data_IF_477025781512
#
_entry.id   IF_477025781512
#
_cell.length_a   1.000
_cell.length_b   1.000
_cell.length_c   1.000
_cell.angle_alpha   90.00
_cell.angle_beta   90.00
_cell.angle_gamma   90.00
#
_symmetry.space_group_name_H-M   'P 1'
#
loop_
_entity.id
_entity.type
_entity.pdbx_description
1 polymer ?
#
# COMPACT_ATOMS: atom_id res chain seq x y z
N UNK A 1 -19.72 1.20 44.58
CA UNK A 1 -20.37 2.25 43.27
C UNK A 1 -19.92 1.12 42.05
N UNK A 2 -18.52 0.96 41.37
CA UNK A 2 -19.04 0.60 39.86
C UNK A 2 -19.27 -0.76 39.84
N UNK A 3 -19.41 -1.99 40.63
CA UNK A 3 -20.08 -3.22 40.79
C UNK A 3 -21.87 -3.26 40.99
N UNK A 4 -22.42 -1.80 41.59
CA UNK A 4 -23.59 -1.72 41.56
C UNK A 4 -24.65 -1.04 40.02
N UNK A 5 -23.31 -0.46 39.33
CA UNK A 5 -23.23 0.87 38.39
C UNK A 5 -23.32 -0.28 37.01
N UNK A 6 -22.97 -1.56 37.25
CA UNK A 6 -22.70 -2.65 35.99
C UNK A 6 -21.46 -2.18 35.11
N UNK A 7 -20.80 -1.55 35.58
CA UNK A 7 -19.87 -0.63 34.61
C UNK A 7 -17.93 -1.32 35.18
N UNK A 8 -17.25 -1.68 34.21
CA UNK A 8 -16.32 -2.21 34.09
C UNK A 8 -15.25 -0.96 35.03
N UNK A 9 -14.64 -1.45 35.87
CA UNK A 9 -13.40 -0.50 36.87
C UNK A 9 -12.88 -0.49 36.11
N UNK A 10 -12.20 -0.61 34.95
CA UNK A 10 -11.12 0.17 34.02
C UNK A 10 -11.87 1.30 33.19
N UNK A 11 -12.62 1.40 33.24
CA UNK A 11 -13.86 2.88 32.86
C UNK A 11 -14.13 3.54 33.56
N UNK A 12 -14.11 3.40 34.79
CA UNK A 12 -14.20 4.17 35.93
C UNK A 12 -13.07 5.26 35.83
N UNK A 13 -11.58 4.67 35.90
CA UNK A 13 -10.56 5.17 36.27
C UNK A 13 -9.82 5.31 34.92
N UNK A 14 -10.45 5.33 34.22
CA UNK A 14 -10.23 5.67 32.68
C UNK A 14 -10.48 7.49 32.97
N UNK A 15 -9.05 8.06 32.57
CA UNK A 15 -9.06 9.87 32.36
C UNK A 15 -8.89 9.63 30.81
N UNK A 16 -9.32 9.94 29.73
CA UNK A 16 -9.79 10.30 28.47
C UNK A 16 -8.21 11.61 28.21
N UNK A 17 -6.90 11.06 27.87
CA UNK A 17 -6.23 12.15 27.29
C UNK A 17 -6.85 13.03 26.13
N UNK A 18 -6.73 14.00 26.25
CA UNK A 18 -6.99 15.46 25.35
C UNK A 18 -6.19 15.46 24.14
N UNK A 19 -6.63 15.08 22.91
CA UNK A 19 -6.70 14.90 21.62
C UNK A 19 -5.47 16.23 21.39
N UNK A 20 -3.67 15.79 21.84
CA UNK A 20 -3.05 17.00 21.16
C UNK A 20 -3.41 17.84 20.09
N UNK A 21 -3.68 18.85 19.73
CA UNK A 21 -4.11 19.29 18.06
C UNK A 21 -2.74 19.06 16.85
N UNK A 22 -3.25 18.45 16.55
CA UNK A 22 -2.18 18.08 15.07
C UNK A 22 -2.14 19.61 14.08
N UNK A 23 -2.66 20.60 14.40
CA UNK A 23 -2.98 21.30 13.49
C UNK A 23 -1.59 22.00 12.55
N UNK A 24 -0.42 22.12 13.46
CA UNK A 24 0.32 22.86 12.51
C UNK A 24 1.32 21.99 12.05
N UNK A 25 1.19 20.06 12.25
CA UNK A 25 1.88 19.46 12.08
C UNK A 25 1.06 18.98 10.53
N UNK A 26 0.03 19.19 10.31
CA UNK A 26 -0.84 18.96 9.26
C UNK A 26 -0.46 20.22 8.10
N UNK A 27 -0.67 21.55 8.61
CA UNK A 27 -0.03 22.80 7.94
C UNK A 27 1.57 22.26 7.36
N UNK A 28 2.20 21.94 7.85
CA UNK A 28 3.42 22.04 7.60
C UNK A 28 4.04 20.48 6.48
N UNK A 29 2.97 19.22 6.97
CA UNK A 29 2.82 18.15 5.58
C UNK A 29 2.26 18.95 4.23
N UNK A 30 1.40 19.60 4.52
CA UNK A 30 0.75 20.36 3.55
C UNK A 30 1.63 20.68 2.43
N UNK A 31 2.48 21.63 3.25
CA UNK A 31 3.53 22.63 2.65
C UNK A 31 4.19 21.87 1.93
N UNK A 32 5.24 20.79 2.44
CA UNK A 32 6.32 20.06 2.09
C UNK A 32 5.19 19.24 1.04
N UNK A 33 3.85 18.77 1.13
CA UNK A 33 3.63 18.17 -0.30
C UNK A 33 3.68 19.53 -1.27
N UNK A 34 2.87 20.33 -1.14
CA UNK A 34 2.62 21.51 -2.34
C UNK A 34 3.87 22.16 -3.03
N UNK A 35 4.80 22.32 -2.12
CA UNK A 35 6.61 22.56 -2.18
C UNK A 35 6.81 21.41 -3.11
N UNK A 36 6.48 20.16 -2.87
CA UNK A 36 7.24 19.17 -4.14
C UNK A 36 6.26 19.26 -5.36
N UNK A 37 5.20 19.58 -5.36
CA UNK A 37 4.15 19.70 -6.91
C UNK A 37 3.79 18.42 -6.64
N UNK A 38 2.93 18.01 -5.60
CA UNK A 38 2.40 16.48 -5.23
C UNK A 38 3.77 15.20 -5.63
N UNK A 39 5.08 15.28 -5.34
CA UNK A 39 5.81 14.56 -5.90
C UNK A 39 5.96 13.56 -4.61
N UNK A 40 6.16 14.02 -3.48
CA UNK A 40 6.70 13.70 -2.33
C UNK A 40 5.49 12.45 -1.74
N UNK A 41 6.08 11.36 -1.40
CA UNK A 41 5.03 10.78 -0.55
C UNK A 41 5.58 10.63 1.08
N UNK A 42 5.24 9.48 1.96
CA UNK A 42 5.51 10.13 3.08
C UNK A 42 6.82 9.73 3.79
N UNK A 43 7.78 9.05 2.82
CA UNK A 43 8.75 8.32 3.19
C UNK A 43 9.30 9.90 2.61
N UNK A 44 9.53 11.06 1.70
CA UNK A 44 10.53 11.77 1.26
C UNK A 44 9.98 13.00 2.52
N UNK A 45 8.38 13.57 2.84
CA UNK A 45 7.89 13.99 3.23
C UNK A 45 8.37 14.06 5.37
N UNK A 46 9.15 12.72 5.48
CA UNK A 46 9.91 12.35 6.74
C UNK A 46 11.23 13.25 6.71
N UNK A 47 11.77 12.77 5.66
CA UNK A 47 12.45 13.59 5.32
C UNK A 47 13.15 14.95 5.57
N UNK A 48 12.42 15.48 4.81
CA UNK A 48 12.26 17.18 4.88
C UNK A 48 11.96 17.85 6.51
N UNK A 49 10.50 16.74 6.99
CA UNK A 49 10.33 17.10 8.61
C UNK A 49 11.40 17.40 9.65
N UNK A 50 12.52 15.96 9.10
CA UNK A 50 13.47 15.81 9.82
C UNK A 50 14.53 16.77 9.87
N UNK A 51 14.91 17.20 8.69
CA UNK A 51 15.58 18.27 8.43
C UNK A 51 15.65 19.67 8.93
N UNK A 52 13.98 20.07 9.12
CA UNK A 52 13.12 21.18 10.16
C UNK A 52 13.34 20.62 11.70
N UNK A 53 13.97 19.86 11.80
CA UNK A 53 14.51 19.27 13.32
C UNK A 53 12.89 18.49 13.75
N UNK A 54 11.99 18.48 13.59
CA UNK A 54 10.80 17.58 13.52
C UNK A 54 10.44 16.04 13.42
N UNK A 55 10.70 14.92 14.43
CA UNK A 55 10.78 13.86 14.38
C UNK A 55 9.14 13.24 14.58
N UNK A 56 9.03 12.89 13.30
CA UNK A 56 7.53 11.89 13.25
C UNK A 56 8.05 10.77 12.37
N UNK A 57 7.01 9.50 13.21
CA UNK A 57 6.95 8.19 12.64
C UNK A 57 6.59 8.26 10.87
N UNK A 58 6.81 7.52 10.05
CA UNK A 58 6.20 7.59 9.17
C UNK A 58 4.51 6.70 9.08
N UNK A 59 4.44 6.21 9.83
CA UNK A 59 2.74 5.80 10.20
C UNK A 59 2.14 7.07 10.35
N UNK A 60 2.46 8.15 11.20
CA UNK A 60 1.66 9.45 11.58
C UNK A 60 1.68 9.82 10.13
N UNK A 61 2.56 10.26 9.87
CA UNK A 61 2.91 11.17 8.50
C UNK A 61 1.73 10.70 7.27
N UNK A 62 1.60 9.17 7.22
CA UNK A 62 0.89 8.33 6.37
C UNK A 62 -0.93 8.55 6.62
N UNK A 63 -1.17 8.93 7.95
CA UNK A 63 -2.12 8.84 8.66
C UNK A 63 -2.69 10.27 7.96
N UNK A 64 -2.17 11.54 8.24
CA UNK A 64 -2.05 12.62 8.04
C UNK A 64 -2.21 12.90 6.48
N UNK A 65 -1.85 12.18 5.58
CA UNK A 65 -1.43 12.06 4.50
C UNK A 65 -2.86 11.72 4.05
N UNK A 66 -3.37 10.79 4.51
CA UNK A 66 -4.89 10.18 4.26
C UNK A 66 -6.20 11.11 4.41
N UNK A 67 -5.98 11.44 5.44
CA UNK A 67 -7.21 12.52 6.11
C UNK A 67 -7.30 13.56 5.39
N UNK A 68 -6.14 14.27 5.07
CA UNK A 68 -6.30 15.17 4.35
C UNK A 68 -5.83 15.28 2.48
N UNK A 69 -6.54 13.85 2.55
CA UNK A 69 -6.60 13.26 0.69
C UNK A 69 -5.16 13.30 -0.02
N UNK A 70 -4.31 13.89 0.42
CA UNK A 70 -2.73 13.94 -0.12
C UNK A 70 -2.41 12.58 -0.93
N UNK A 71 -2.13 12.96 -2.23
CA UNK A 71 -2.34 10.99 -2.71
C UNK A 71 -0.82 11.78 -3.95
N UNK A 72 0.13 10.94 -3.50
CA UNK A 72 1.69 11.00 -4.21
C UNK A 72 1.28 11.01 -5.93
N UNK A 73 1.91 11.49 -6.40
CA UNK A 73 2.05 11.21 -8.00
C UNK A 73 2.72 10.02 -8.33
N UNK A 74 3.90 9.82 -7.27
CA UNK A 74 4.49 8.12 -8.13
C UNK A 74 3.83 7.10 -7.33
N UNK A 75 3.12 7.36 -6.30
CA UNK A 75 2.00 6.13 -6.06
C UNK A 75 1.48 5.18 -7.01
N UNK A 76 0.93 5.90 -8.52
CA UNK A 76 0.62 5.11 -9.07
C UNK A 76 1.84 4.15 -10.02
N UNK A 77 1.94 2.66 -9.39
CA UNK A 77 2.88 1.76 -9.95
C UNK A 77 2.01 1.04 -11.45
N UNK A 78 2.23 2.12 -12.45
CA UNK A 78 1.89 1.51 -13.70
C UNK A 78 2.46 0.24 -13.94
N UNK A 79 2.37 -0.91 -13.94
CA UNK A 79 2.74 -2.06 -14.40
C UNK A 79 1.94 -2.39 -16.27
N UNK A 80 2.84 -1.39 -16.49
CA UNK A 80 2.35 -1.65 -18.12
C UNK A 80 2.81 -2.78 -18.71
N UNK A 81 2.18 -3.83 -19.20
CA UNK A 81 2.77 -5.54 -19.27
C UNK A 81 3.06 -4.85 -20.83
N UNK A 82 4.12 -5.18 -21.32
CA UNK A 82 4.53 -4.88 -22.44
C UNK A 82 4.50 -6.09 -23.72
N UNK A 83 3.54 -6.29 -24.16
CA UNK A 83 3.03 -7.56 -24.72
C UNK A 83 4.25 -7.52 -25.99
N UNK A 84 4.81 -8.31 -26.02
CA UNK A 84 5.29 -7.99 -27.38
C UNK A 84 4.61 -9.06 -28.52
N UNK A 85 3.07 -8.55 -28.60
CA UNK A 85 2.50 -9.85 -29.61
C UNK A 85 2.09 -10.72 -29.39
N UNK A 86 1.10 -11.64 -29.55
CA UNK A 86 1.06 -12.85 -29.68
C UNK A 86 2.07 -13.30 -30.66
N UNK A 87 2.82 -15.07 -30.61
CA UNK A 87 3.12 -15.58 -31.90
C UNK A 87 2.24 -15.91 -32.72
N UNK A 88 1.93 -15.55 -33.67
CA UNK A 88 1.02 -16.13 -34.80
C UNK A 88 1.64 -16.90 -35.95
N UNK A 89 2.39 -17.71 -35.55
CA UNK A 89 2.79 -18.41 -35.91
C UNK A 89 1.87 -20.02 -36.19
N UNK A 90 1.62 -20.41 -37.21
CA UNK A 90 0.65 -21.18 -37.38
C UNK A 90 1.28 -22.59 -36.96
N UNK A 91 1.60 -22.92 -36.03
CA UNK A 91 1.88 -24.19 -35.02
C UNK A 91 0.64 -25.02 -34.51
N UNK A 92 0.23 -26.17 -34.65
CA UNK A 92 -0.46 -27.03 -34.43
C UNK A 92 -0.29 -27.32 -32.93
N UNK A 93 -1.43 -27.02 -32.26
CA UNK A 93 -1.71 -28.09 -30.85
C UNK A 93 -1.55 -29.40 -30.67
N UNK A 94 -1.16 -29.91 -30.68
CA UNK A 94 -1.11 -31.03 -31.09
C UNK A 94 -1.52 -31.68 -29.88
N UNK A 95 -1.81 -31.07 -28.54
CA UNK A 95 -2.21 -31.56 -27.19
C UNK A 95 -3.73 -31.49 -27.25
N UNK A 96 -4.20 -30.30 -28.29
CA UNK A 96 -5.92 -30.22 -28.09
C UNK A 96 -6.56 -29.57 -27.03
N UNK A 97 -6.02 -29.95 -25.69
CA UNK A 97 -6.47 -29.99 -24.47
C UNK A 97 -6.71 -31.34 -24.06
N UNK A 98 -6.21 -32.13 -24.45
CA UNK A 98 -6.47 -33.59 -24.36
C UNK A 98 -5.76 -34.41 -23.18
N UNK A 99 -6.19 -34.01 -21.86
CA UNK A 99 -5.59 -34.35 -20.77
C UNK A 99 -5.91 -36.10 -20.43
N UNK A 100 -6.46 -37.28 -21.38
CA UNK A 100 -7.09 -38.32 -20.99
C UNK A 100 -6.16 -39.18 -21.98
N UNK A 101 -4.84 -39.76 -22.04
CA UNK A 101 -4.26 -40.33 -22.73
C UNK A 101 -4.31 -41.78 -22.36
N UNK A 102 -4.18 -42.74 -23.51
CA UNK A 102 -4.78 -44.03 -23.40
C UNK A 102 -3.39 -44.88 -22.92
N UNK A 103 -2.00 -44.09 -22.85
CA UNK A 103 -1.19 -44.45 -21.90
C UNK A 103 -0.68 -43.58 -20.66
N UNK A 104 0.07 -43.63 -20.08
CA UNK A 104 0.82 -43.29 -19.32
C UNK A 104 2.09 -42.06 -20.21
N UNK A 105 2.20 -41.11 -20.00
CA UNK A 105 3.72 -40.35 -20.61
C UNK A 105 3.82 -39.92 -22.20
N UNK A 106 2.35 -40.15 -22.49
CA UNK A 106 2.54 -39.95 -23.78
C UNK A 106 2.26 -38.51 -24.32
N UNK A 107 1.78 -37.67 -23.31
CA UNK A 107 2.91 -35.73 -23.45
C UNK A 107 3.15 -35.75 -22.04
N UNK A 108 3.77 -34.47 -22.12
CA UNK A 108 4.48 -34.24 -21.47
C UNK A 108 4.52 -32.91 -21.26
N UNK A 109 3.79 -31.69 -20.76
CA UNK A 109 4.32 -30.69 -20.64
C UNK A 109 4.65 -29.65 -19.25
N UNK A 110 5.92 -28.84 -19.64
CA UNK A 110 6.50 -27.93 -18.72
C UNK A 110 6.27 -26.47 -19.00
N UNK A 111 5.87 -25.69 -18.03
CA UNK A 111 5.71 -24.21 -17.67
C UNK A 111 6.59 -23.97 -17.04
N UNK A 112 7.43 -22.42 -17.45
CA UNK A 112 8.74 -21.84 -16.40
C UNK A 112 8.00 -20.74 -16.29
N UNK A 113 7.43 -20.29 -15.17
CA UNK A 113 6.66 -19.34 -14.37
C UNK A 113 7.97 -18.55 -14.04
N UNK A 114 8.18 -17.30 -14.91
CA UNK A 114 9.02 -16.65 -14.15
C UNK A 114 9.03 -15.07 -12.96
N UNK A 115 8.83 -15.57 -11.52
CA UNK A 115 8.41 -14.08 -11.35
C UNK A 115 9.28 -12.83 -11.27
N UNK A 116 8.46 -11.74 -11.41
CA UNK A 116 9.38 -10.14 -11.52
C UNK A 116 8.88 -9.36 -10.51
#
# INVERSE_FOLDING_TARGET
MCRWLSIPRSSYYYKAVEPVSEAELEENIKAIFLESKARYGSRKIKICLNNEGITLSRRRIRRIMKRLNLVSVYQKATFKPHSRGKNEAPIPNHLDRQFKPERPLQALVTDLTMFV
#
